data_IF_116558397869
#
_entry.id   IF_116558397869
#
_cell.length_a   1.000
_cell.length_b   1.000
_cell.length_c   1.000
_cell.angle_alpha   90.00
_cell.angle_beta   90.00
_cell.angle_gamma   90.00
#
_symmetry.space_group_name_H-M   'P 1'
#
loop_
_entity.id
_entity.type
_entity.pdbx_description
1 polymer ?
#
# COMPACT_ATOMS: atom_id res chain seq x y z
N UNK A 1 -29.59 -10.28 -16.11
CA UNK A 1 -28.95 -8.97 -15.75
C UNK A 1 -28.13 -9.85 -14.86
N UNK A 2 -27.85 -10.90 -14.10
CA UNK A 2 -26.96 -11.70 -13.02
C UNK A 2 -26.03 -12.41 -13.94
N UNK A 3 -26.30 -13.31 -15.12
CA UNK A 3 -25.39 -13.93 -15.86
C UNK A 3 -24.50 -13.39 -16.49
N UNK A 4 -25.14 -12.06 -17.25
CA UNK A 4 -23.94 -11.06 -18.39
C UNK A 4 -23.00 -10.37 -17.48
N UNK A 5 -22.85 -9.68 -16.32
CA UNK A 5 -22.15 -9.15 -15.12
C UNK A 5 -21.09 -10.49 -14.85
N UNK A 6 -21.28 -11.65 -14.76
CA UNK A 6 -20.48 -12.49 -13.98
C UNK A 6 -19.61 -13.13 -15.63
N UNK A 7 -20.34 -13.05 -16.61
CA UNK A 7 -19.72 -13.15 -17.90
C UNK A 7 -18.76 -12.11 -18.24
N UNK A 8 -19.03 -11.05 -18.65
CA UNK A 8 -18.39 -10.00 -18.45
C UNK A 8 -16.86 -10.02 -17.44
N UNK A 9 -17.29 -10.06 -15.82
CA UNK A 9 -16.27 -10.01 -15.07
C UNK A 9 -15.04 -11.37 -15.19
N UNK A 10 -15.73 -12.37 -15.79
CA UNK A 10 -14.47 -13.40 -16.35
C UNK A 10 -14.02 -13.19 -17.14
N UNK A 11 -14.27 -12.33 -18.04
CA UNK A 11 -13.64 -12.37 -19.25
C UNK A 11 -12.80 -10.94 -19.43
N UNK A 12 -13.19 -9.91 -18.26
CA UNK A 12 -12.10 -8.58 -17.72
C UNK A 12 -11.05 -9.30 -16.95
N UNK A 13 -10.92 -10.49 -16.25
CA UNK A 13 -10.39 -11.80 -15.18
C UNK A 13 -9.05 -12.30 -16.67
N UNK A 14 -9.77 -13.00 -17.42
CA UNK A 14 -8.69 -13.18 -18.33
C UNK A 14 -8.36 -12.34 -19.63
N UNK A 15 -8.92 -11.18 -19.94
CA UNK A 15 -8.14 -10.13 -20.40
C UNK A 15 -6.66 -9.73 -19.50
N UNK A 16 -6.70 -9.53 -18.18
CA UNK A 16 -6.08 -9.31 -17.06
C UNK A 16 -5.55 -10.50 -16.18
N UNK A 17 -4.75 -10.72 -16.27
CA UNK A 17 -4.39 -11.99 -15.29
C UNK A 17 -3.53 -11.45 -14.01
N UNK A 18 -3.05 -10.50 -14.39
CA UNK A 18 -2.17 -9.77 -12.88
C UNK A 18 -3.03 -8.74 -11.99
N UNK A 19 -3.70 -9.29 -11.36
CA UNK A 19 -3.52 -8.52 -9.98
C UNK A 19 -3.23 -8.44 -8.54
N UNK A 20 -3.28 -7.43 -8.11
CA UNK A 20 -2.95 -7.13 -6.24
C UNK A 20 -3.65 -7.64 -5.75
N UNK A 21 -4.81 -6.64 -5.61
CA UNK A 21 -5.65 -7.71 -4.80
C UNK A 21 -6.82 -8.32 -5.21
N UNK A 22 -7.53 -8.95 -4.85
CA UNK A 22 -9.05 -9.62 -4.89
C UNK A 22 -9.87 -8.68 -5.02
N UNK A 23 -10.63 -8.57 -6.06
CA UNK A 23 -11.69 -7.10 -6.13
C UNK A 23 -12.93 -7.88 -6.50
N UNK A 24 -14.22 -8.32 -5.40
CA UNK A 24 -15.22 -8.62 -6.29
C UNK A 24 -15.84 -7.63 -7.42
N UNK A 25 -15.53 -8.55 -8.59
CA UNK A 25 -16.80 -7.93 -9.71
C UNK A 25 -17.89 -7.90 -9.93
N UNK A 26 -18.56 -8.95 -9.78
CA UNK A 26 -19.85 -9.36 -9.75
C UNK A 26 -20.14 -10.67 -8.31
N UNK A 27 -21.24 -10.64 -8.06
CA UNK A 27 -21.59 -11.62 -6.80
C UNK A 27 -20.91 -13.12 -7.14
N UNK A 28 -20.25 -13.11 -6.07
CA UNK A 28 -19.27 -14.55 -6.40
C UNK A 28 -17.96 -14.34 -7.60
N UNK A 29 -17.42 -13.36 -8.25
CA UNK A 29 -16.79 -13.42 -9.41
C UNK A 29 -15.50 -12.61 -8.36
N UNK A 30 -14.45 -12.91 -8.03
CA UNK A 30 -13.46 -11.63 -8.09
C UNK A 30 -12.40 -11.89 -8.47
N UNK A 31 -11.35 -11.00 -8.49
CA UNK A 31 -10.22 -10.55 -9.34
C UNK A 31 -9.36 -12.00 -8.74
N UNK A 32 -7.75 -12.46 -9.41
CA UNK A 32 -7.02 -13.31 -8.68
C UNK A 32 -5.94 -12.74 -7.74
N UNK A 33 -6.40 -11.68 -7.20
CA UNK A 33 -5.28 -10.73 -6.36
C UNK A 33 -3.97 -12.21 -5.65
N UNK A 34 -2.85 -11.30 -5.25
CA UNK A 34 -2.06 -11.89 -4.46
C UNK A 34 -2.30 -12.92 -3.30
N UNK A 35 -3.77 -11.99 -2.82
CA UNK A 35 -4.15 -13.07 -1.38
C UNK A 35 -6.02 -12.98 -1.98
N UNK A 36 -6.72 -14.27 -1.18
CA UNK A 36 -8.33 -14.04 -1.18
C UNK A 36 -8.92 -12.96 -0.94
N UNK A 37 -9.70 -12.66 -1.44
CA UNK A 37 -10.59 -11.67 -0.92
C UNK A 37 -10.93 -11.30 0.43
N UNK A 38 -11.27 -12.44 0.71
CA UNK A 38 -11.06 -12.11 2.55
C UNK A 38 -10.01 -11.66 3.28
N UNK A 39 -8.94 -11.84 2.53
CA UNK A 39 -7.63 -11.07 3.75
C UNK A 39 -8.21 -10.09 3.26
N UNK A 40 -8.26 -9.64 2.05
CA UNK A 40 -8.32 -7.97 1.55
C UNK A 40 -9.43 -7.20 2.99
N UNK A 41 -10.11 -8.31 2.31
CA UNK A 41 -11.82 -7.08 3.45
C UNK A 41 -11.27 -7.09 4.91
N UNK A 42 -9.82 -8.23 5.35
CA UNK A 42 -9.83 -7.98 6.72
C UNK A 42 -8.63 -6.81 6.50
N UNK A 43 -8.07 -6.72 5.74
CA UNK A 43 -6.84 -5.82 5.39
C UNK A 43 -7.83 -4.41 6.22
N UNK A 44 -8.82 -4.42 5.18
CA UNK A 44 -9.51 -2.83 5.22
C UNK A 44 -10.01 -2.68 6.54
N UNK A 45 -11.12 -3.87 6.88
CA UNK A 45 -11.34 -3.79 8.54
C UNK A 45 -10.09 -3.48 9.82
N UNK A 46 -8.84 -3.34 9.39
CA UNK A 46 -7.63 -3.21 10.10
C UNK A 46 -7.35 -1.70 10.15
N UNK A 47 -7.89 -0.94 9.10
CA UNK A 47 -7.57 0.60 8.84
C UNK A 47 -8.05 0.75 9.55
N UNK A 48 -9.29 0.32 10.66
CA UNK A 48 -10.45 1.29 11.65
C UNK A 48 -10.95 2.67 10.89
N UNK A 49 -11.02 2.30 9.33
CA UNK A 49 -12.05 3.66 8.85
C UNK A 49 -13.11 4.33 9.60
N UNK A 50 -13.09 5.74 9.82
CA UNK A 50 -14.25 6.63 10.50
C UNK A 50 -15.23 6.16 8.97
N UNK A 51 -15.99 7.16 10.20
CA UNK A 51 -17.74 6.72 9.00
C UNK A 51 -17.11 7.58 7.70
N UNK A 52 -17.54 7.11 6.21
CA UNK A 52 -17.01 7.64 5.34
C UNK A 52 -18.48 8.58 4.44
N UNK A 53 -19.34 8.25 5.07
CA UNK A 53 -20.85 9.52 4.79
C UNK A 53 -20.72 10.55 4.29
N UNK A 54 -20.40 11.26 3.43
CA UNK A 54 -20.19 12.29 2.77
C UNK A 54 -18.85 12.92 2.84
N UNK A 55 -17.94 12.42 2.97
CA UNK A 55 -16.55 12.33 3.19
C UNK A 55 -15.78 12.47 1.96
N UNK A 56 -14.44 13.22 1.32
CA UNK A 56 -13.49 13.12 0.67
C UNK A 56 -12.53 11.66 0.99
N UNK A 57 -12.66 10.73 -0.18
CA UNK A 57 -11.21 9.88 -0.15
C UNK A 57 -10.12 10.49 -1.09
N UNK A 58 -9.00 10.26 -0.36
CA UNK A 58 -7.45 9.94 -1.84
C UNK A 58 -6.85 8.55 -1.05
N UNK A 59 -7.07 8.15 -2.15
CA UNK A 59 -5.82 6.66 -2.37
C UNK A 59 -4.59 6.61 -3.17
N UNK A 60 -3.99 6.72 -2.05
CA UNK A 60 -2.63 6.83 -2.83
C UNK A 60 -1.68 5.62 -3.17
N UNK A 61 -1.07 5.51 -4.54
CA UNK A 61 -0.91 4.37 -4.74
C UNK A 61 -2.20 2.90 -4.86
N UNK A 62 -2.78 3.87 -5.88
CA UNK A 62 -4.19 3.03 -5.55
C UNK A 62 -4.57 1.53 -6.37
N UNK A 63 -3.29 1.39 -7.41
CA UNK A 63 -2.79 0.17 -8.25
C UNK A 63 -4.41 -0.13 -8.75
N UNK A 64 -4.87 -1.37 -8.92
CA UNK A 64 -6.21 -1.84 -9.06
C UNK A 64 -7.63 -1.16 -8.43
N UNK A 65 -6.90 -0.52 -7.29
CA UNK A 65 -8.12 0.16 -6.79
C UNK A 65 -9.40 -0.52 -5.86
N UNK A 66 -8.48 -1.43 -4.97
CA UNK A 66 -9.43 -2.27 -4.23
C UNK A 66 -9.75 -1.43 -3.33
N UNK A 67 -9.09 -0.21 -2.44
CA UNK A 67 -9.34 0.65 -1.52
C UNK A 67 -10.25 1.76 -1.98
N UNK A 68 -9.91 2.10 -3.18
CA UNK A 68 -10.62 3.42 -3.76
C UNK A 68 -11.87 2.55 -4.09
N UNK A 69 -12.80 1.92 -4.35
CA UNK A 69 -13.77 1.16 -4.62
C UNK A 69 -14.54 1.35 -3.45
N UNK A 70 -13.42 0.36 -2.35
CA UNK A 70 -14.29 -0.27 -1.34
C UNK A 70 -14.43 1.17 -0.45
N UNK A 71 -14.03 2.12 -0.67
CA UNK A 71 -14.28 3.73 -0.09
C UNK A 71 -15.34 4.35 -0.57
N UNK A 72 -15.37 4.02 -1.64
CA UNK A 72 -16.93 4.40 -2.66
C UNK A 72 -18.16 3.16 -1.84
N UNK A 73 -17.81 2.23 -1.52
CA UNK A 73 -18.79 1.42 -1.19
C UNK A 73 -19.27 1.47 0.19
N UNK A 74 -18.29 2.00 0.59
CA UNK A 74 -18.45 2.56 2.46
C UNK A 74 -19.57 3.74 2.21
N UNK A 75 -19.94 4.62 1.65
CA UNK A 75 -20.57 5.69 1.44
C UNK A 75 -19.53 7.14 1.22
N UNK A 76 -18.29 6.93 0.62
CA UNK A 76 -17.27 7.97 -0.10
C UNK A 76 -18.17 9.06 -0.69
N UNK A 77 -18.74 10.34 -0.58
CA UNK A 77 -19.02 11.40 -1.42
C UNK A 77 -17.99 11.72 -2.50
N UNK A 78 -16.81 11.36 -2.28
CA UNK A 78 -15.75 11.67 -3.22
C UNK A 78 -14.33 10.86 -2.97
N UNK A 79 -14.24 10.01 -3.77
CA UNK A 79 -13.00 9.33 -4.33
C UNK A 79 -12.29 9.42 -5.43
N UNK A 80 -10.78 9.85 -4.85
CA UNK A 80 -9.84 9.55 -5.96
C UNK A 80 -8.94 8.86 -5.53
N UNK A 81 -8.66 8.27 -6.96
CA UNK A 81 -7.30 7.11 -7.21
C UNK A 81 -6.03 7.73 -7.54
N UNK A 82 -5.12 7.72 -7.13
CA UNK A 82 -4.18 8.72 -7.52
C UNK A 82 -2.62 7.52 -7.70
N UNK A 83 -2.36 7.12 -8.86
CA UNK A 83 -1.34 6.28 -9.20
C UNK A 83 -0.62 6.93 -9.96
N UNK A 84 0.82 6.88 -10.12
CA UNK A 84 1.98 7.27 -10.75
C UNK A 84 2.52 5.47 -11.39
N UNK A 85 3.12 4.79 -10.64
CA UNK A 85 4.09 3.89 -10.55
C UNK A 85 3.74 2.46 -10.85
N UNK A 86 2.38 2.11 -10.42
CA UNK A 86 2.04 0.65 -10.79
C UNK A 86 1.26 1.48 -12.17
N UNK A 87 0.63 1.91 -12.15
CA UNK A 87 -0.09 2.61 -13.67
C UNK A 87 1.04 2.65 -14.89
N UNK A 88 2.41 3.18 -14.42
CA UNK A 88 3.44 3.48 -15.89
C UNK A 88 3.76 1.83 -16.28
N UNK A 89 3.85 0.98 -15.36
CA UNK A 89 4.40 -0.40 -15.46
C UNK A 89 3.41 -1.78 -16.09
N UNK A 90 4.00 -2.43 -16.78
CA UNK A 90 3.33 -3.32 -17.33
C UNK A 90 3.77 -4.17 -16.77
N UNK A 91 2.52 -4.32 -15.65
CA UNK A 91 3.19 -5.02 -14.61
C UNK A 91 2.31 -6.84 -14.63
N UNK A 92 1.78 -7.29 -15.62
CA UNK A 92 1.83 -8.81 -16.26
C UNK A 92 3.18 -8.83 -17.06
N UNK A 93 3.96 -8.43 -17.62
CA UNK A 93 5.49 -8.91 -17.98
C UNK A 93 6.21 -8.63 -16.68
N UNK A 94 6.33 -7.55 -16.42
CA UNK A 94 7.54 -7.07 -15.35
C UNK A 94 7.49 -8.20 -13.99
N UNK A 95 5.81 -8.82 -13.97
CA UNK A 95 5.54 -10.14 -12.63
C UNK A 95 6.01 -11.14 -12.82
N UNK A 96 5.90 -11.52 -14.51
CA UNK A 96 6.47 -12.44 -14.75
C UNK A 96 7.94 -12.91 -14.75
N UNK A 97 8.87 -11.54 -15.54
CA UNK A 97 9.84 -11.88 -15.54
C UNK A 97 10.64 -11.77 -13.65
N UNK A 98 9.58 -10.87 -12.70
CA UNK A 98 10.13 -10.80 -11.64
C UNK A 98 10.07 -12.47 -10.89
N UNK A 99 9.00 -13.21 -10.84
CA UNK A 99 8.90 -14.68 -10.48
C UNK A 99 10.38 -15.65 -10.83
N UNK A 100 10.51 -15.28 -12.66
CA UNK A 100 11.75 -16.12 -13.10
C UNK A 100 12.99 -15.73 -12.70
N UNK A 101 13.49 -14.36 -12.79
CA UNK A 101 14.51 -13.98 -11.90
C UNK A 101 14.52 -14.09 -10.53
N UNK A 102 13.30 -14.23 -9.70
CA UNK A 102 13.49 -14.62 -8.38
C UNK A 102 14.03 -16.45 -8.28
N UNK A 103 13.15 -17.15 -9.33
CA UNK A 103 13.29 -18.71 -9.37
C UNK A 103 15.08 -19.20 -9.77
N UNK A 104 15.96 -17.76 -10.17
CA UNK A 104 17.10 -17.71 -10.92
C UNK A 104 18.10 -17.69 -9.76
N UNK A 105 17.58 -17.22 -8.80
CA UNK A 105 18.41 -16.34 -7.77
C UNK A 105 18.91 -14.86 -8.22
N UNK A 106 18.39 -14.14 -9.05
CA UNK A 106 19.04 -13.19 -9.25
C UNK A 106 18.02 -11.69 -9.21
N UNK A 107 18.71 -10.93 -8.36
CA UNK A 107 17.59 -9.21 -8.49
C UNK A 107 16.94 -9.10 -9.99
N UNK A 108 15.89 -8.53 -10.10
CA UNK A 108 15.50 -7.47 -11.26
C UNK A 108 15.05 -6.39 -10.80
N UNK A 109 15.95 -5.38 -11.43
CA UNK A 109 15.63 -3.93 -11.52
C UNK A 109 13.98 -3.57 -10.96
N UNK A 110 13.95 -2.34 -10.15
CA UNK A 110 12.45 -1.97 -10.22
C UNK A 110 11.60 -1.61 -11.59
N UNK A 111 10.49 -1.55 -11.95
CA UNK A 111 9.74 -1.48 -12.88
C UNK A 111 10.45 0.11 -14.02
N UNK A 112 10.48 0.58 -13.24
CA UNK A 112 10.88 2.50 -13.60
C UNK A 112 12.35 2.14 -15.02
N UNK A 113 13.47 1.00 -13.85
CA UNK A 113 14.59 0.57 -14.39
C UNK A 113 14.36 -0.36 -15.70
N UNK A 114 13.60 -0.71 -16.11
CA UNK A 114 13.37 -1.72 -16.88
C UNK A 114 12.56 -1.34 -18.10
N UNK A 115 12.37 -2.04 -19.48
CA UNK A 115 11.84 -1.58 -20.40
C UNK A 115 9.83 -2.15 -20.23
N UNK A 116 9.33 -2.74 -19.11
CA UNK A 116 8.28 -2.65 -18.65
C UNK A 116 7.76 -1.34 -18.03
N UNK A 117 8.74 -0.06 -17.96
CA UNK A 117 8.23 1.46 -17.62
C UNK A 117 7.86 1.86 -19.06
N UNK A 118 6.31 2.26 -18.90
CA UNK A 118 5.69 3.00 -20.32
C UNK A 118 4.51 3.41 -19.83
N UNK A 119 5.03 5.26 -19.12
CA UNK A 119 3.91 5.98 -18.77
C UNK A 119 3.34 6.75 -19.49
N UNK A 120 3.94 6.88 -21.10
CA UNK A 120 2.87 6.91 -21.77
C UNK A 120 1.41 6.30 -22.52
N UNK A 121 1.68 5.13 -22.06
CA UNK A 121 0.61 4.24 -22.20
C UNK A 121 0.23 3.83 -21.30
N UNK A 122 0.78 4.12 -20.24
CA UNK A 122 -0.30 3.01 -18.81
C UNK A 122 -0.57 1.91 -18.66
N UNK A 123 0.33 0.85 -19.45
CA UNK A 123 -0.51 -0.65 -19.13
C UNK A 123 -1.04 -1.01 -17.63
N UNK A 124 -0.47 -0.46 -16.87
CA UNK A 124 -0.92 -0.90 -15.47
C UNK A 124 -1.84 0.13 -14.81
N UNK A 125 -2.43 0.88 -15.83
CA UNK A 125 -3.83 1.60 -15.68
C UNK A 125 -4.94 0.39 -16.13
N UNK A 126 -4.94 0.06 -17.06
CA UNK A 126 -6.27 -0.78 -17.79
C UNK A 126 -6.64 -1.72 -16.86
N UNK A 127 -6.36 -2.45 -15.83
CA UNK A 127 -6.97 -3.29 -15.20
C UNK A 127 -8.18 -2.43 -14.22
N UNK A 128 -7.27 -1.40 -13.70
CA UNK A 128 -8.11 -0.54 -12.78
C UNK A 128 -9.47 0.29 -13.79
N UNK A 129 -9.05 0.65 -14.49
CA UNK A 129 -10.47 1.15 -15.50
C UNK A 129 -11.14 0.55 -15.78
N UNK A 130 -10.85 -0.90 -16.05
CA UNK A 130 -11.80 -1.74 -16.66
C UNK A 130 -12.52 -2.04 -15.55
N UNK A 131 -11.84 -2.70 -14.44
CA UNK A 131 -13.06 -2.47 -13.15
C UNK A 131 -13.88 -1.41 -12.97
N UNK A 132 -13.36 -0.20 -12.72
CA UNK A 132 -13.72 0.79 -12.76
C UNK A 132 -15.27 1.05 -13.64
N UNK A 133 -15.45 0.60 -14.59
CA UNK A 133 -16.20 0.51 -16.33
C UNK A 133 -17.39 -0.58 -15.65
N UNK A 134 -16.99 -1.64 -15.14
CA UNK A 134 -17.49 -3.26 -15.08
C UNK A 134 -18.38 -2.71 -13.74
N UNK A 135 -18.29 -1.95 -12.67
CA UNK A 135 -18.38 -1.81 -11.79
C UNK A 135 -19.05 -0.73 -11.20
N UNK A 136 -19.25 -0.13 -12.48
CA UNK A 136 -19.89 1.48 -12.36
C UNK A 136 -19.51 2.75 -11.79
N UNK A 137 -18.87 2.37 -11.14
CA UNK A 137 -17.87 3.35 -10.03
C UNK A 137 -17.76 4.66 -10.49
N UNK A 138 -18.11 5.49 -9.69
CA UNK A 138 -17.72 6.98 -9.60
C UNK A 138 -16.15 7.64 -9.48
N UNK A 139 -15.58 6.65 -8.93
CA UNK A 139 -14.33 7.05 -8.62
C UNK A 139 -13.34 8.04 -9.49
N UNK A 140 -12.53 9.10 -9.33
CA UNK A 140 -11.86 9.88 -10.23
C UNK A 140 -10.79 9.21 -10.09
N UNK A 141 -9.83 9.77 -11.38
CA UNK A 141 -8.60 9.41 -11.56
C UNK A 141 -7.52 9.82 -11.51
N UNK A 142 -6.43 10.25 -11.10
CA UNK A 142 -5.23 11.13 -11.40
C UNK A 142 -4.50 10.02 -11.37
N UNK A 143 -3.49 10.33 -12.76
CA UNK A 143 -2.19 10.18 -12.72
C UNK A 143 -1.55 10.71 -13.01
N UNK A 144 -0.34 11.03 -11.72
CA UNK A 144 0.13 11.68 -11.44
C UNK A 144 1.39 11.00 -10.38
N UNK A 145 2.53 11.39 -10.45
CA UNK A 145 3.68 11.07 -9.01
C UNK A 145 2.64 11.82 -7.77
N UNK A 146 2.78 11.37 -6.64
CA UNK A 146 2.37 12.29 -5.52
C UNK A 146 3.19 12.78 -4.94
N UNK A 147 4.54 12.97 -5.15
CA UNK A 147 5.55 13.49 -4.34
C UNK A 147 5.20 15.41 -4.98
N UNK A 148 4.39 15.04 -6.41
CA UNK A 148 4.64 16.24 -7.30
C UNK A 148 2.93 17.08 -7.17
N UNK A 149 1.90 16.15 -6.65
CA UNK A 149 0.80 16.52 -6.65
C UNK A 149 0.52 17.32 -5.66
N UNK A 150 -0.15 18.75 -5.74
CA UNK A 150 -0.59 19.42 -5.15
C UNK A 150 -1.84 19.71 -4.83
N UNK A 151 -2.01 19.99 -3.19
CA UNK A 151 -3.68 20.44 -2.80
C UNK A 151 -4.46 21.65 -3.77
N UNK A 152 -3.45 22.38 -5.12
CA UNK A 152 -3.96 22.92 -5.65
C UNK A 152 -4.69 21.96 -6.43
N UNK A 153 -3.90 21.12 -7.91
CA UNK A 153 -4.54 20.09 -8.30
C UNK A 153 -5.23 19.23 -7.77
N UNK A 154 -5.03 18.54 -7.01
CA UNK A 154 -6.22 17.44 -6.25
C UNK A 154 -7.22 17.96 -5.22
N UNK A 155 -6.46 19.02 -4.49
CA UNK A 155 -8.19 19.28 -3.87
C UNK A 155 -7.03 18.48 -2.20
N UNK A 156 -7.83 18.63 -1.08
CA UNK A 156 -7.62 18.37 0.38
C UNK A 156 -8.76 17.19 0.39
N UNK A 157 -8.50 16.64 1.34
CA UNK A 157 -9.39 14.91 1.50
C UNK A 157 -9.58 15.10 3.10
N UNK A 158 -10.53 14.66 3.30
CA UNK A 158 -10.87 14.16 4.96
C UNK A 158 -10.63 12.84 5.28
N UNK A 159 -9.90 12.23 4.35
CA UNK A 159 -9.62 10.76 4.60
C UNK A 159 -8.15 10.98 3.15
N UNK A 160 -7.11 10.69 3.85
CA UNK A 160 -5.93 10.48 3.15
C UNK A 160 -5.30 8.73 3.10
N UNK A 161 -5.32 7.50 2.28
CA UNK A 161 -5.19 6.62 2.09
C UNK A 161 -3.36 6.28 1.65
N UNK A 162 -2.54 5.84 2.42
CA UNK A 162 -1.25 5.84 1.90
C UNK A 162 -0.56 4.73 2.35
N UNK A 163 -1.40 3.64 1.94
CA UNK A 163 -1.19 2.47 2.16
C UNK A 163 -0.02 1.78 1.04
N UNK A 164 1.07 0.35 1.97
CA UNK A 164 1.55 0.11 1.07
C UNK A 164 2.93 0.92 0.24
N UNK A 165 3.12 2.13 0.44
CA UNK A 165 3.78 2.85 -0.07
C UNK A 165 4.88 3.62 0.36
N UNK A 166 5.11 4.11 1.52
CA UNK A 166 5.62 4.20 2.07
C UNK A 166 7.47 3.89 2.15
N UNK A 167 7.25 2.53 1.77
CA UNK A 167 8.76 1.66 2.06
C UNK A 167 8.94 1.90 0.48
N UNK A 168 8.46 2.30 -0.67
CA UNK A 168 8.61 2.35 -2.24
C UNK A 168 9.17 3.82 -2.04
N UNK A 169 9.17 4.69 -1.83
CA UNK A 169 9.71 6.08 -1.51
C UNK A 169 11.35 6.39 -0.64
N UNK A 170 12.28 7.09 -1.88
CA UNK A 170 13.67 7.44 -1.15
C UNK A 170 13.27 8.02 -0.22
N UNK A 171 11.94 9.00 -0.40
CA UNK A 171 12.27 10.48 1.23
C UNK A 171 11.06 9.99 1.73
N UNK A 172 10.87 9.17 2.75
CA UNK A 172 9.85 8.56 3.53
C UNK A 172 9.61 10.19 4.55
N UNK A 173 10.37 10.86 4.76
CA UNK A 173 9.74 11.99 5.78
C UNK A 173 9.25 13.34 4.29
N UNK A 174 9.94 13.27 3.07
CA UNK A 174 8.83 14.26 2.62
C UNK A 174 7.47 13.60 1.74
N UNK A 175 7.20 12.60 2.07
CA UNK A 175 6.47 11.77 1.81
C UNK A 175 4.90 11.54 2.56
N UNK A 176 5.15 11.99 4.32
CA UNK A 176 4.31 11.84 4.81
C UNK A 176 4.24 13.23 4.70
N UNK A 177 5.21 14.54 4.83
CA UNK A 177 4.81 15.89 4.80
C UNK A 177 3.80 15.91 3.39
N UNK A 178 4.36 15.62 1.94
CA UNK A 178 2.85 15.43 1.24
C UNK A 178 1.66 14.97 1.60
N UNK A 179 1.40 14.02 2.70
CA UNK A 179 0.17 13.16 2.91
C UNK A 179 -0.63 13.99 3.80
N UNK A 180 0.56 15.20 4.59
CA UNK A 180 0.00 16.32 5.40
C UNK A 180 -0.70 17.74 4.94
N UNK A 181 -0.17 17.60 3.38
CA UNK A 181 -0.31 18.61 2.89
C UNK A 181 -1.76 18.34 2.19
N UNK A 182 -1.91 17.14 2.04
CA UNK A 182 -3.36 16.91 1.15
C UNK A 182 -4.29 16.87 2.17
N UNK A 183 -4.19 16.30 3.12
CA UNK A 183 -5.27 15.57 4.63
C UNK A 183 -5.48 17.06 4.78
N UNK A 184 -7.29 17.53 4.43
CA UNK A 184 -7.67 18.28 5.21
C UNK A 184 -7.80 19.41 6.61
N UNK A 185 -7.96 20.14 6.65
CA UNK A 185 -8.41 20.66 8.26
C UNK A 185 -9.31 19.65 8.89
N UNK A 186 -8.76 19.30 10.19
CA UNK A 186 -9.86 17.89 10.63
C UNK A 186 -10.13 16.87 10.41
N UNK A 187 -9.16 16.12 9.40
CA UNK A 187 -8.98 15.47 8.23
C UNK A 187 -8.19 14.62 8.83
N UNK A 188 -8.15 13.29 8.59
CA UNK A 188 -7.02 11.97 8.57
C UNK A 188 -6.19 11.63 7.96
N UNK A 189 -4.99 11.27 8.15
CA UNK A 189 -4.27 10.49 7.07
C UNK A 189 -4.12 8.79 7.56
N UNK A 190 -3.91 7.43 6.89
CA UNK A 190 -3.72 6.25 7.18
C UNK A 190 -2.43 5.81 6.58
N UNK A 191 -1.71 5.86 7.08
CA UNK A 191 -0.32 5.03 7.00
C UNK A 191 0.00 3.87 7.23
N UNK A 192 0.20 2.82 6.14
CA UNK A 192 0.27 1.82 6.43
C UNK A 192 1.62 1.61 5.39
N UNK A 193 2.48 0.59 6.65
CA UNK A 193 3.60 -0.15 6.03
C UNK A 193 4.94 -0.90 6.25
N UNK A 194 5.65 -1.63 5.29
CA UNK A 194 6.49 -2.31 6.38
C UNK A 194 7.42 -1.79 7.36
N UNK A 195 7.37 -2.37 8.87
CA UNK A 195 8.14 -1.70 9.87
C UNK A 195 8.86 -3.08 10.32
N UNK A 196 9.91 -2.15 11.22
CA UNK A 196 10.69 -3.48 12.07
C UNK A 196 10.35 -3.38 13.20
N UNK A 197 10.56 -4.58 13.95
CA UNK A 197 11.26 -4.33 15.78
C UNK A 197 12.00 -4.79 15.58
N UNK A 198 12.93 -3.86 16.88
CA UNK A 198 13.98 -4.06 17.59
C UNK A 198 13.87 -3.77 18.67
N UNK A 199 14.13 -4.86 19.76
CA UNK A 199 14.17 -5.28 21.08
C UNK A 199 15.21 -4.73 21.80
N UNK A 200 15.04 -3.27 22.79
CA UNK A 200 15.75 -2.80 23.87
C UNK A 200 16.17 -1.54 22.81
N UNK A 201 15.35 -0.85 22.14
CA UNK A 201 15.43 0.62 21.51
C UNK A 201 14.98 1.41 22.35
N UNK A 202 14.10 0.99 22.48
CA UNK A 202 12.62 1.93 23.36
C UNK A 202 12.16 2.84 22.61
N UNK A 203 12.65 3.90 22.82
CA UNK A 203 11.50 4.77 22.41
C UNK A 203 12.65 6.01 21.02
N UNK A 204 13.61 5.16 20.70
CA UNK A 204 14.20 5.52 19.75
C UNK A 204 13.64 5.60 18.69
N UNK A 205 13.91 7.09 17.66
CA UNK A 205 13.16 6.45 15.94
C UNK A 205 14.17 6.08 15.38
N UNK A 206 14.28 4.75 14.78
CA UNK A 206 15.29 3.88 13.91
C UNK A 206 14.34 3.59 12.62
N UNK A 207 14.86 3.50 11.50
CA UNK A 207 14.57 3.18 10.21
C UNK A 207 16.14 2.33 9.74
N UNK A 208 15.52 1.22 8.86
CA UNK A 208 16.46 0.51 8.05
C UNK A 208 16.18 0.73 7.01
N UNK A 209 17.62 0.66 6.38
CA UNK A 209 17.54 1.22 4.78
C UNK A 209 18.24 -0.57 3.80
N UNK A 210 17.28 -0.75 2.77
CA UNK A 210 17.75 -1.73 1.92
C UNK A 210 18.60 -1.07 0.61
N UNK A 211 19.79 -1.03 0.33
CA UNK A 211 19.99 -0.76 -0.97
C UNK A 211 19.72 -1.53 -1.78
N UNK A 212 19.19 -2.68 -2.04
CA UNK A 212 19.13 -3.74 -2.93
C UNK A 212 17.65 -4.01 -2.67
N UNK A 213 17.80 -5.65 -2.94
CA UNK A 213 16.09 -6.31 -2.90
C UNK A 213 16.00 -7.21 -1.89
N UNK A 214 16.96 -6.76 -0.38
CA UNK A 214 16.69 -7.31 0.82
C UNK A 214 15.09 -7.40 1.23
N UNK A 215 14.52 -6.39 0.89
CA UNK A 215 13.22 -5.88 1.84
C UNK A 215 12.01 -6.90 0.56
N UNK A 216 11.77 -7.99 0.95
CA UNK A 216 11.11 -8.95 0.06
C UNK A 216 11.21 -9.75 -1.42
N UNK A 217 12.44 -9.08 -1.25
CA UNK A 217 12.90 -9.76 -2.65
C UNK A 217 12.32 -8.51 -4.18
N UNK A 218 12.12 -7.24 -3.73
CA UNK A 218 11.87 -5.92 -4.46
C UNK A 218 13.02 -5.12 -4.54
N UNK A 219 13.40 -4.63 -5.41
CA UNK A 219 14.98 -3.82 -5.15
C UNK A 219 14.13 -2.07 -5.47
N UNK A 220 12.06 -2.03 -5.29
CA UNK A 220 12.04 -0.84 -5.18
C UNK A 220 11.40 -0.88 -3.43
N UNK A 221 11.79 -1.44 -2.41
CA UNK A 221 11.50 -1.33 -1.42
C UNK A 221 13.13 -0.75 -0.67
N UNK A 222 13.10 0.65 0.02
CA UNK A 222 14.19 1.10 0.28
C UNK A 222 14.06 1.59 1.99
N UNK A 223 13.00 1.25 2.89
CA UNK A 223 12.96 1.64 3.78
C UNK A 223 12.30 0.55 4.62
N UNK A 224 12.27 0.60 5.96
CA UNK A 224 11.10 -0.31 7.10
C UNK A 224 11.54 0.23 8.24
N UNK A 225 11.01 1.65 9.03
CA UNK A 225 10.96 2.04 10.28
C UNK A 225 10.68 1.56 11.29
N UNK A 226 10.67 1.78 12.60
CA UNK A 226 9.91 1.32 13.57
C UNK A 226 8.86 1.84 14.23
N UNK A 227 7.98 1.43 15.26
CA UNK A 227 6.65 2.81 15.00
C UNK A 227 7.02 3.87 16.03
N UNK A 228 8.15 3.94 16.55
CA UNK A 228 8.99 5.30 16.97
C UNK A 228 8.96 6.29 15.87
N UNK A 229 9.67 5.47 14.55
CA UNK A 229 9.91 6.44 13.46
C UNK A 229 8.86 6.81 13.11
N UNK A 230 7.99 6.12 12.70
CA UNK A 230 6.60 6.51 11.50
C UNK A 230 5.86 7.43 12.79
N UNK A 231 5.90 7.41 13.94
CA UNK A 231 4.59 8.03 14.81
C UNK A 231 5.83 9.44 14.45
N UNK A 232 7.05 9.53 14.75
CA UNK A 232 7.91 10.57 14.84
C UNK A 232 7.71 11.37 13.58
N UNK A 233 7.51 10.40 12.29
CA UNK A 233 7.98 11.46 10.70
C UNK A 233 6.09 12.11 10.64
N UNK A 234 5.03 11.41 11.25
CA UNK A 234 3.45 12.02 11.46
C UNK A 234 3.74 13.11 12.17
N UNK A 235 4.33 13.02 13.00
CA UNK A 235 4.35 14.24 14.10
C UNK A 235 5.73 15.89 13.49
N UNK A 236 6.45 15.10 13.01
CA UNK A 236 7.05 15.92 12.56
C UNK A 236 6.20 17.00 11.25
N UNK A 237 5.93 15.93 10.44
CA UNK A 237 5.27 16.47 9.39
C UNK A 237 3.74 17.60 9.84
N UNK A 238 3.64 17.81 10.92
CA UNK A 238 2.60 18.34 11.24
C UNK A 238 1.35 17.44 11.62
N UNK A 239 0.89 16.89 11.77
CA UNK A 239 -0.09 16.21 12.30
C UNK A 239 -0.24 16.29 13.81
N UNK A 240 -1.03 16.22 14.81
CA UNK A 240 -1.71 16.93 15.75
C UNK A 240 -1.86 15.83 16.67
N UNK A 241 -2.45 14.67 16.45
CA UNK A 241 -2.82 13.54 17.35
C UNK A 241 -2.03 12.27 15.86
N UNK A 242 -1.30 11.49 16.70
CA UNK A 242 -1.04 10.02 15.58
C UNK A 242 -1.14 8.84 16.70
N UNK A 243 -1.70 8.12 16.74
CA UNK A 243 -2.12 6.76 17.03
C UNK A 243 -1.81 5.02 16.27
N UNK A 244 -1.33 4.78 16.74
CA UNK A 244 -1.08 2.96 16.14
C UNK A 244 -1.81 2.34 16.73
N UNK A 245 -2.39 1.38 15.13
CA UNK A 245 -3.82 0.59 15.33
C UNK A 245 -3.30 -0.60 16.27
N UNK A 246 -3.43 -1.79 16.71
CA UNK A 246 -3.38 -3.05 16.77
C UNK A 246 -2.79 -3.83 15.50
N UNK A 247 -1.47 -4.46 15.77
CA UNK A 247 -0.95 -5.54 14.57
C UNK A 247 -2.01 -6.72 14.66
N UNK A 248 -2.32 -7.10 13.64
CA UNK A 248 -3.04 -7.77 13.02
C UNK A 248 -2.95 -9.67 13.45
N UNK A 249 -1.72 -9.69 13.32
CA UNK A 249 -1.00 -10.52 13.73
C UNK A 249 0.00 -10.87 14.72
N UNK A 250 -0.23 -10.06 16.03
CA UNK A 250 0.89 -9.85 16.77
C UNK A 250 1.73 -11.09 17.48
N UNK A 251 2.92 -11.32 17.07
CA UNK A 251 3.65 -12.09 17.66
C UNK A 251 3.07 -12.69 19.15
N UNK A 252 3.38 -14.12 19.25
CA UNK A 252 2.88 -14.18 20.85
C UNK A 252 4.28 -14.42 21.20
N UNK A 253 4.13 -13.65 22.97
CA UNK A 253 4.99 -13.91 23.12
C UNK A 253 5.99 -14.66 23.74
N UNK A 254 5.47 -16.04 24.06
CA UNK A 254 6.31 -17.66 23.59
C UNK A 254 7.34 -17.25 22.38
N UNK A 255 6.65 -16.80 21.28
CA UNK A 255 7.40 -17.31 19.73
C UNK A 255 8.69 -15.91 20.14
N UNK A 256 8.20 -14.70 20.92
CA UNK A 256 8.66 -13.26 21.40
C UNK A 256 10.14 -13.97 21.84
N UNK A 257 9.61 -14.92 23.03
CA UNK A 257 11.15 -15.36 23.84
C UNK A 257 12.14 -16.27 22.96
N UNK A 258 11.15 -17.04 22.26
CA UNK A 258 12.17 -18.24 21.47
C UNK A 258 12.46 -17.53 20.54
N UNK A 259 12.49 -16.61 19.93
CA UNK A 259 13.08 -15.53 18.80
C UNK A 259 14.38 -15.05 19.38
N UNK A 260 14.19 -14.89 20.39
CA UNK A 260 15.07 -14.11 21.32
C UNK A 260 16.29 -14.37 21.93
N UNK A 261 15.94 -15.65 22.28
CA UNK A 261 17.05 -17.00 22.87
C UNK A 261 17.95 -17.25 21.68
N UNK A 262 16.73 -17.85 20.18
CA UNK A 262 17.43 -18.12 19.34
C UNK A 262 18.31 -17.78 18.95
N UNK A 263 18.09 -16.06 18.47
CA UNK A 263 19.39 -15.18 18.40
C UNK A 263 20.72 -14.82 19.45
N UNK A 264 20.21 -15.16 20.58
CA UNK A 264 21.25 -14.93 21.74
C UNK A 264 22.17 -16.23 22.04
N UNK A 265 21.66 -17.08 21.20
CA UNK A 265 22.28 -18.48 20.78
C UNK A 265 23.17 -18.76 19.59
N UNK A 266 22.71 -17.85 18.27
CA UNK A 266 23.66 -18.19 17.20
C UNK A 266 24.50 -17.61 17.09
N UNK A 267 25.38 -16.79 17.77
CA UNK A 267 26.76 -16.39 17.63
C UNK A 267 26.53 -15.40 16.41
N UNK A 268 26.06 -15.48 16.00
CA UNK A 268 25.89 -14.63 14.71
C UNK A 268 25.88 -12.85 14.89
N UNK A 269 26.77 -11.76 14.15
CA UNK A 269 26.98 -10.44 14.29
C UNK A 269 25.33 -9.81 14.24
N UNK A 270 25.16 -9.30 15.38
CA UNK A 270 23.86 -8.85 15.97
C UNK A 270 23.40 -8.28 14.72
N UNK A 271 22.24 -9.07 14.36
CA UNK A 271 21.22 -8.57 13.58
C UNK A 271 20.09 -7.75 14.64
N UNK A 272 20.33 -6.28 14.56
CA UNK A 272 19.08 -5.66 15.63
C UNK A 272 17.59 -5.98 15.38
N UNK A 273 16.97 -6.39 14.04
CA UNK A 273 15.92 -6.56 13.90
C UNK A 273 15.44 -8.21 14.29
N UNK A 274 14.25 -7.99 15.24
CA UNK A 274 13.58 -9.38 15.70
C UNK A 274 12.79 -9.66 14.40
N UNK A 275 12.31 -8.72 13.59
CA UNK A 275 10.98 -9.04 12.74
C UNK A 275 10.59 -7.93 12.30
N UNK A 276 10.15 -8.35 10.97
CA UNK A 276 9.38 -7.20 10.34
C UNK A 276 7.81 -7.86 10.23
N UNK A 277 7.06 -6.36 10.48
CA UNK A 277 5.55 -6.27 10.13
C UNK A 277 5.08 -5.20 9.88
N UNK A 278 3.49 -5.85 9.30
CA UNK A 278 2.96 -4.27 8.63
C UNK A 278 2.49 -3.50 9.67
N UNK A 279 2.40 -2.27 9.17
CA UNK A 279 2.26 -0.84 11.08
C UNK A 279 1.19 -0.38 10.05
N UNK A 280 0.51 0.21 11.00
CA UNK A 280 -0.91 1.17 10.55
C UNK A 280 -0.85 2.10 11.37
N UNK A 281 -0.72 3.30 10.69
CA UNK A 281 -1.01 4.42 12.32
C UNK A 281 -2.06 5.41 11.76
N UNK A 282 -2.57 6.44 12.21
CA UNK A 282 -3.95 7.14 11.82
C UNK A 282 -3.14 8.21 12.27
N UNK A 283 -3.14 9.13 11.46
CA UNK A 283 -2.67 10.68 11.75
C UNK A 283 -3.45 11.83 11.38
N UNK A 284 -3.91 12.60 12.46
CA UNK A 284 -5.16 13.81 12.25
C UNK A 284 -4.47 14.76 12.47
N UNK A 285 -5.20 15.75 11.40
CA UNK A 285 -4.76 17.12 11.31
C UNK A 285 -5.50 18.31 12.46
#
# INVERSE_FOLDING_TARGET
>A
MSNTLEADARLLIEQYPEWYHSIELAPGVATPGRAPLAFWNEELRALQLPPLSGKSVLDVGAYDGFFSFAAERLGAARVVALDHYAWSADMTNYMREWRQSLAEGRTLPSPHQTTHWRPSELPGKAPFDAARQLLKSRVESITSDFMVTSAEMAGTFDVVLFLGVLYHVQDPFAAIRKMRELTAPGGMCIVETEAMEIPGTGSRALCEFFPTDELNHDASNWWAPNEAALVAFCRAAGFSSVRTLPERQPLSPLRRAGKLVKRAASGLPFTPVLRRYRLIVQASV
#
